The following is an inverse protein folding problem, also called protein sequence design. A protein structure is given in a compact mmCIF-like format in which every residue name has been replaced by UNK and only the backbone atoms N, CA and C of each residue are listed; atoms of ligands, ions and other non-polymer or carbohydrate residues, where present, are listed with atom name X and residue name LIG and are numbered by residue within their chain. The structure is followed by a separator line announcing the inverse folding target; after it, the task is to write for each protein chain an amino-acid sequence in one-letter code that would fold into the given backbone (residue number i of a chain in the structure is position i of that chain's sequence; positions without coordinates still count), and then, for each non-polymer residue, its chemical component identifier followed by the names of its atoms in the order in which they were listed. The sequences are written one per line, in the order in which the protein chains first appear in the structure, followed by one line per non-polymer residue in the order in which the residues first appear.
data_IF_463598244327
#
_entry.id   IF_463598244327
#
_cell.length_a   1.000
_cell.length_b   1.000
_cell.length_c   1.000
_cell.angle_alpha   90.00
_cell.angle_beta   90.00
_cell.angle_gamma   90.00
#
_symmetry.space_group_name_H-M   'P 1'
#
loop_
_entity.id
_entity.type
_entity.pdbx_description
1 polymer ?
#
# COMPACT_ATOMS: atom_id res chain seq x y z
N UNK A 1 20.01 -49.37 -31.67
CA UNK A 1 21.86 -49.93 -31.42
C UNK A 1 21.94 -51.26 -31.29
N UNK A 2 21.74 -51.94 -31.27
CA UNK A 2 22.10 -53.24 -31.13
C UNK A 2 22.81 -54.30 -32.44
N UNK A 3 21.64 -53.57 -34.00
CA UNK A 3 22.15 -54.29 -34.53
C UNK A 3 23.79 -53.39 -35.48
N UNK A 4 23.47 -52.63 -35.33
CA UNK A 4 24.93 -51.83 -35.91
C UNK A 4 26.31 -51.90 -34.56
N UNK A 5 26.23 -52.52 -33.86
CA UNK A 5 27.16 -53.31 -33.25
C UNK A 5 27.75 -54.78 -33.88
N UNK A 6 26.12 -55.34 -33.69
CA UNK A 6 26.75 -56.66 -35.10
C UNK A 6 27.63 -56.36 -36.25
N UNK A 7 27.25 -55.25 -37.31
CA UNK A 7 27.69 -55.00 -38.37
C UNK A 7 29.32 -54.51 -38.16
N UNK A 8 29.50 -54.09 -36.72
CA UNK A 8 31.15 -53.58 -36.07
C UNK A 8 32.30 -55.27 -36.33
N UNK A 9 31.63 -55.98 -35.64
CA UNK A 9 31.74 -57.55 -35.67
C UNK A 9 32.57 -58.56 -36.50
N UNK A 10 31.46 -57.97 -38.32
CA UNK A 10 31.18 -58.92 -39.14
C UNK A 10 33.37 -58.81 -40.05
N UNK A 11 33.92 -58.15 -39.91
CA UNK A 11 35.18 -58.36 -40.38
C UNK A 11 36.05 -58.97 -39.84
N UNK A 12 35.83 -58.84 -38.09
CA UNK A 12 36.67 -60.41 -37.43
C UNK A 12 36.07 -61.73 -37.61
N UNK A 13 34.99 -62.16 -38.29
CA UNK A 13 35.03 -63.38 -38.87
C UNK A 13 35.65 -63.35 -39.93
N UNK A 14 35.32 -62.68 -40.53
CA UNK A 14 36.20 -62.84 -42.22
C UNK A 14 37.51 -62.72 -42.05
N UNK A 15 38.34 -62.58 -41.51
CA UNK A 15 39.50 -62.12 -40.81
C UNK A 15 39.98 -63.80 -40.41
N UNK A 16 38.90 -64.78 -39.78
CA UNK A 16 39.38 -65.79 -39.25
C UNK A 16 39.69 -67.07 -39.95
N UNK A 17 39.66 -67.02 -41.61
CA UNK A 17 40.42 -68.05 -42.22
C UNK A 17 42.02 -67.92 -42.58
N UNK A 18 42.53 -69.37 -42.47
CA UNK A 18 43.88 -69.68 -42.07
C UNK A 18 44.63 -69.56 -43.72
N UNK A 19 45.40 -68.74 -44.17
CA UNK A 19 45.96 -68.48 -45.06
C UNK A 19 46.94 -67.64 -44.74
N UNK A 20 47.93 -67.36 -45.53
CA UNK A 20 48.88 -66.22 -45.64
C UNK A 20 49.33 -64.88 -46.54
N UNK A 21 48.22 -64.41 -46.83
CA UNK A 21 47.79 -63.62 -47.66
C UNK A 21 47.51 -62.23 -46.82
N UNK A 22 48.91 -61.38 -46.59
CA UNK A 22 48.86 -60.07 -46.12
C UNK A 22 48.17 -59.04 -46.47
N UNK A 23 48.62 -59.08 -47.95
CA UNK A 23 48.02 -57.60 -49.14
C UNK A 23 46.41 -57.45 -48.98
N UNK A 24 45.70 -58.84 -49.64
CA UNK A 24 44.29 -58.72 -49.70
C UNK A 24 43.47 -58.32 -47.81
N UNK A 25 44.26 -58.98 -46.90
CA UNK A 25 43.46 -58.82 -45.66
C UNK A 25 43.91 -57.06 -45.38
N UNK A 26 44.92 -56.22 -46.09
CA UNK A 26 45.30 -54.87 -45.73
C UNK A 26 44.77 -53.95 -46.31
N UNK A 27 44.22 -54.40 -47.21
CA UNK A 27 43.13 -53.66 -48.36
C UNK A 27 41.78 -53.86 -47.43
N UNK A 28 41.47 -55.08 -46.82
CA UNK A 28 39.85 -54.95 -46.72
C UNK A 28 40.18 -54.37 -44.98
N UNK A 29 41.14 -54.36 -44.28
CA UNK A 29 41.43 -53.52 -42.72
C UNK A 29 41.72 -52.19 -43.64
N UNK A 30 41.93 -51.75 -44.59
CA UNK A 30 41.32 -49.90 -44.60
C UNK A 30 40.15 -49.88 -45.52
N UNK A 31 39.62 -50.70 -45.99
CA UNK A 31 37.94 -50.39 -46.27
C UNK A 31 37.19 -50.56 -45.08
N UNK A 32 37.42 -51.38 -43.86
CA UNK A 32 36.93 -51.29 -42.87
C UNK A 32 37.18 -49.95 -42.18
N UNK A 33 38.03 -49.75 -41.93
CA UNK A 33 38.94 -48.74 -41.46
C UNK A 33 37.75 -47.12 -41.63
N UNK A 34 37.81 -47.18 -42.84
CA UNK A 34 37.38 -46.26 -43.52
C UNK A 34 35.51 -46.32 -43.17
N UNK A 35 35.28 -47.23 -43.65
CA UNK A 35 33.42 -47.38 -43.20
C UNK A 35 33.39 -47.33 -41.55
N UNK A 36 34.17 -47.72 -40.91
CA UNK A 36 34.04 -47.37 -39.09
C UNK A 36 34.17 -45.76 -39.01
N UNK A 37 35.46 -45.52 -39.66
CA UNK A 37 35.57 -44.01 -39.09
C UNK A 37 34.49 -43.15 -39.91
N UNK A 38 33.57 -43.46 -40.86
CA UNK A 38 32.19 -43.03 -41.62
C UNK A 38 31.37 -42.90 -40.29
N UNK A 39 31.17 -44.14 -40.10
CA UNK A 39 30.47 -44.39 -39.46
C UNK A 39 30.02 -43.78 -37.82
N UNK A 40 31.28 -43.83 -36.92
CA UNK A 40 31.43 -43.31 -35.57
C UNK A 40 31.88 -41.90 -35.56
N UNK A 41 32.20 -41.06 -36.71
CA UNK A 41 32.75 -39.63 -36.83
C UNK A 41 32.03 -39.00 -36.18
N UNK A 42 30.55 -38.67 -36.66
CA UNK A 42 29.55 -37.71 -36.81
C UNK A 42 28.75 -38.12 -35.35
N UNK A 43 28.21 -38.98 -34.80
CA UNK A 43 28.23 -39.57 -33.26
C UNK A 43 28.63 -39.22 -32.22
N UNK A 44 30.05 -39.56 -32.54
CA UNK A 44 30.74 -38.83 -31.16
C UNK A 44 31.36 -37.72 -31.35
N UNK A 45 31.36 -36.96 -32.39
CA UNK A 45 31.74 -35.20 -32.60
C UNK A 45 30.14 -34.96 -32.31
N UNK A 46 29.21 -35.20 -32.50
CA UNK A 46 28.12 -34.60 -32.52
C UNK A 46 27.85 -34.70 -30.50
N UNK A 47 27.78 -36.04 -30.26
CA UNK A 47 27.57 -36.13 -28.62
C UNK A 47 29.23 -35.32 -27.66
N UNK A 48 30.48 -35.02 -28.20
CA UNK A 48 31.10 -34.10 -27.45
C UNK A 48 30.66 -32.62 -27.39
N UNK A 49 30.08 -32.25 -29.03
CA UNK A 49 29.84 -30.92 -29.26
C UNK A 49 28.74 -30.64 -28.16
N UNK A 50 27.50 -31.50 -28.05
CA UNK A 50 26.50 -31.34 -27.08
C UNK A 50 27.05 -31.85 -25.59
N UNK A 51 27.70 -32.22 -25.85
CA UNK A 51 28.25 -31.87 -23.96
C UNK A 51 28.95 -30.39 -23.61
N UNK A 52 30.00 -29.93 -24.42
CA UNK A 52 30.38 -28.50 -24.40
C UNK A 52 29.15 -27.13 -24.66
N UNK A 53 28.08 -27.43 -25.66
CA UNK A 53 27.24 -26.93 -25.45
C UNK A 53 26.74 -26.73 -24.41
N UNK A 54 25.97 -27.95 -23.24
CA UNK A 54 25.32 -28.17 -22.50
C UNK A 54 25.91 -27.91 -21.03
N UNK A 55 27.59 -27.95 -21.11
CA UNK A 55 28.15 -27.02 -20.02
C UNK A 55 28.05 -25.38 -20.08
N UNK A 56 28.16 -25.44 -21.46
CA UNK A 56 28.22 -23.73 -22.17
C UNK A 56 26.92 -23.03 -21.38
N UNK A 57 25.54 -23.90 -21.60
CA UNK A 57 24.00 -23.61 -21.17
C UNK A 57 24.15 -23.54 -20.01
N UNK A 58 24.56 -24.52 -19.20
CA UNK A 58 24.56 -24.32 -17.69
C UNK A 58 25.71 -23.17 -16.97
N UNK A 59 26.54 -22.59 -17.61
CA UNK A 59 27.47 -21.86 -16.86
C UNK A 59 26.69 -20.45 -17.32
N UNK A 60 26.48 -20.12 -18.71
CA UNK A 60 25.02 -18.94 -18.69
C UNK A 60 24.04 -18.90 -18.10
N UNK A 61 23.22 -19.89 -17.60
CA UNK A 61 22.36 -19.95 -17.02
C UNK A 61 22.54 -19.81 -15.24
N UNK A 62 24.06 -19.85 -14.90
CA UNK A 62 24.32 -19.77 -13.34
C UNK A 62 24.42 -18.03 -13.35
N UNK A 63 25.17 -17.80 -14.51
CA UNK A 63 25.55 -16.41 -14.38
C UNK A 63 24.65 -15.16 -14.64
N UNK A 64 23.53 -15.64 -15.66
CA UNK A 64 21.93 -15.01 -15.72
C UNK A 64 21.94 -15.31 -14.22
N UNK A 65 21.56 -16.15 -13.74
CA UNK A 65 20.55 -17.11 -11.98
C UNK A 65 21.73 -15.61 -10.91
N UNK A 66 22.64 -15.37 -11.17
CA UNK A 66 23.15 -15.31 -10.38
C UNK A 66 23.32 -13.32 -10.09
N UNK A 67 23.00 -13.24 -11.37
CA UNK A 67 22.97 -11.58 -11.97
C UNK A 67 21.44 -10.98 -11.42
N UNK A 68 20.26 -11.98 -11.67
CA UNK A 68 19.15 -11.80 -11.42
C UNK A 68 19.11 -11.86 -9.77
N UNK A 69 19.69 -12.25 -9.19
CA UNK A 69 19.77 -12.62 -7.89
C UNK A 69 20.41 -11.38 -6.89
N UNK A 70 21.59 -10.80 -7.66
CA UNK A 70 21.84 -9.73 -7.08
C UNK A 70 21.23 -8.74 -7.32
N UNK A 71 20.72 -8.60 -8.63
CA UNK A 71 19.54 -7.59 -8.66
C UNK A 71 18.44 -7.44 -7.89
N UNK A 72 17.60 -8.53 -7.63
CA UNK A 72 16.72 -8.71 -6.77
C UNK A 72 16.78 -8.46 -5.06
N UNK A 73 18.21 -9.06 -4.67
CA UNK A 73 18.47 -8.30 -3.66
C UNK A 73 18.89 -6.78 -3.51
N UNK A 74 19.59 -5.72 -4.55
CA UNK A 74 19.84 -4.56 -4.68
C UNK A 74 18.48 -3.62 -4.84
N UNK A 75 17.49 -4.49 -5.32
CA UNK A 75 15.84 -3.59 -5.36
C UNK A 75 15.18 -3.79 -4.39
N UNK A 76 15.36 -5.01 -3.53
CA UNK A 76 14.67 -5.33 -2.24
C UNK A 76 15.33 -4.22 -1.06
N UNK A 77 16.15 -4.26 -1.19
CA UNK A 77 17.36 -3.28 -0.48
C UNK A 77 16.95 -1.64 -0.29
N UNK A 78 16.91 -1.14 -1.48
CA UNK A 78 16.18 -0.22 -1.85
C UNK A 78 15.16 -0.01 -2.07
N UNK A 79 13.98 -0.81 -1.78
CA UNK A 79 12.34 -0.55 -1.42
C UNK A 79 12.77 -0.67 -0.06
N UNK A 80 13.46 -1.44 0.61
CA UNK A 80 13.76 -1.05 2.00
C UNK A 80 13.80 0.25 2.65
N UNK A 81 14.82 0.44 2.26
CA UNK A 81 15.53 1.96 2.31
C UNK A 81 14.48 2.91 1.96
N UNK A 82 13.47 3.13 0.62
CA UNK A 82 12.47 4.11 0.41
C UNK A 82 11.38 3.86 1.43
N UNK A 83 11.22 2.28 1.46
CA UNK A 83 9.64 2.68 2.73
C UNK A 83 10.50 2.94 4.15
N UNK A 84 11.60 2.69 4.48
CA UNK A 84 11.74 3.24 5.80
C UNK A 84 11.77 4.78 5.69
N UNK A 85 12.31 5.61 4.35
CA UNK A 85 12.33 6.94 4.74
C UNK A 85 11.06 7.57 4.40
N UNK A 86 9.91 6.62 3.34
CA UNK A 86 8.74 7.14 3.91
C UNK A 86 7.83 6.41 4.77
N UNK A 87 7.87 6.08 5.79
CA UNK A 87 7.78 5.78 7.08
C UNK A 87 8.08 6.55 8.14
N UNK A 88 9.08 7.41 8.21
CA UNK A 88 9.61 8.42 9.03
C UNK A 88 8.89 10.02 8.64
N UNK A 89 8.89 9.72 7.14
CA UNK A 89 8.42 11.03 6.95
C UNK A 89 6.78 10.77 7.43
N UNK A 90 6.57 9.90 6.82
CA UNK A 90 5.14 9.55 7.37
C UNK A 90 4.75 9.94 9.02
N UNK A 91 5.66 9.40 9.66
CA UNK A 91 5.14 9.62 11.17
C UNK A 91 5.81 11.05 11.25
N UNK A 92 6.12 12.01 10.82
CA UNK A 92 6.20 13.43 11.44
C UNK A 92 5.71 14.27 10.63
N UNK A 93 5.00 13.83 9.42
CA UNK A 93 3.76 14.57 8.99
C UNK A 93 2.50 14.19 10.13
N UNK A 94 2.53 13.01 10.19
CA UNK A 94 1.38 12.91 11.19
C UNK A 94 1.32 13.29 12.79
N UNK A 95 2.92 13.55 13.10
CA UNK A 95 3.26 14.57 13.86
C UNK A 95 2.29 15.84 13.74
N UNK A 96 2.89 16.52 13.13
CA UNK A 96 2.63 17.69 12.91
C UNK A 96 1.01 17.71 12.07
N UNK A 97 0.35 17.14 12.03
CA UNK A 97 -0.97 17.05 11.74
C UNK A 97 -1.34 17.62 13.09
N UNK A 98 -1.39 15.60 14.07
CA UNK A 98 -1.58 16.36 15.50
C UNK A 98 -1.57 17.20 16.26
N UNK A 99 -0.36 17.68 15.87
CA UNK A 99 0.17 19.13 16.76
C UNK A 99 -1.17 20.31 16.36
N UNK A 100 -1.33 20.59 14.87
CA UNK A 100 -2.06 21.39 14.38
C UNK A 100 -3.33 21.11 14.51
N UNK A 101 -4.19 20.00 14.70
CA UNK A 101 -5.65 19.48 15.07
C UNK A 101 -5.60 20.07 16.51
N UNK A 102 -4.75 19.41 17.28
CA UNK A 102 -4.74 20.10 18.76
C UNK A 102 -4.86 21.40 19.06
N UNK A 103 -3.96 22.21 18.46
CA UNK A 103 -4.30 23.63 18.24
C UNK A 103 -5.55 24.64 17.60
N UNK A 104 -5.79 23.68 16.65
CA UNK A 104 -6.89 23.79 16.17
C UNK A 104 -8.26 23.58 17.22
N UNK A 105 -8.20 22.47 17.71
CA UNK A 105 -9.67 22.21 18.65
C UNK A 105 -9.11 23.25 19.68
N UNK A 106 -8.42 23.48 20.00
CA UNK A 106 -8.43 24.68 21.38
C UNK A 106 -8.85 25.88 21.07
N UNK A 107 -8.05 26.54 19.90
CA UNK A 107 -9.03 27.78 19.51
C UNK A 107 -10.11 27.48 19.39
N UNK A 108 -10.77 27.06 18.40
CA UNK A 108 -12.18 26.39 18.34
C UNK A 108 -13.21 26.34 19.53
N UNK A 109 -12.51 25.34 20.62
CA UNK A 109 -13.04 25.70 21.94
C UNK A 109 -13.32 26.88 22.86
N UNK A 110 -11.92 27.76 22.31
CA UNK A 110 -11.98 28.82 23.31
C UNK A 110 -12.88 29.71 22.49
N UNK A 111 -12.66 29.82 21.44
CA UNK A 111 -14.03 30.50 20.50
C UNK A 111 -15.61 30.12 20.93
N UNK A 112 -15.61 28.94 21.04
CA UNK A 112 -17.28 28.31 21.62
C UNK A 112 -17.28 28.77 23.16
N UNK A 113 -16.41 28.36 23.89
CA UNK A 113 -16.46 29.30 25.52
C UNK A 113 -16.81 30.85 25.56
N UNK A 114 -16.52 31.97 24.65
CA UNK A 114 -16.56 33.16 24.44
C UNK A 114 -17.98 33.20 24.24
N UNK A 115 -18.70 32.59 22.76
CA UNK A 115 -19.44 32.94 22.33
C UNK A 115 -20.51 32.34 23.35
N UNK A 116 -20.61 30.94 24.06
CA UNK A 116 -21.26 30.50 25.60
C UNK A 116 -21.40 31.51 25.98
N UNK A 117 -20.03 32.27 26.59
CA UNK A 117 -20.44 33.26 27.98
C UNK A 117 -21.01 33.83 27.58
N UNK A 118 -21.09 35.08 26.09
CA UNK A 118 -21.97 35.67 25.28
C UNK A 118 -23.44 35.36 25.67
N UNK A 119 -23.55 34.30 25.19
CA UNK A 119 -25.06 33.74 25.43
C UNK A 119 -25.88 33.79 26.66
N UNK A 120 -25.15 33.40 27.62
CA UNK A 120 -25.42 33.09 28.48
C UNK A 120 -25.74 34.46 29.17
N UNK A 121 -25.12 35.65 29.15
CA UNK A 121 -25.18 36.74 29.57
C UNK A 121 -26.44 37.46 29.28
N UNK A 122 -26.39 37.46 27.78
CA UNK A 122 -27.80 37.59 27.19
C UNK A 122 -29.00 37.17 27.65
N UNK A 123 -28.87 36.10 28.07
CA UNK A 123 -30.18 34.92 28.65
C UNK A 123 -30.51 35.30 29.99
N UNK A 124 -29.45 35.85 30.88
CA UNK A 124 -29.69 36.12 31.59
C UNK A 124 -30.33 37.79 31.94
N UNK A 125 -30.14 38.57 31.33
CA UNK A 125 -30.52 39.65 30.85
C UNK A 125 -31.75 39.63 30.61
N UNK A 126 -32.14 38.78 29.87
CA UNK A 126 -33.48 38.42 29.60
C UNK A 126 -34.48 37.88 30.45
N UNK A 127 -33.77 36.86 30.92
CA UNK A 127 -34.44 36.78 32.42
C UNK A 127 -34.92 37.99 33.51
N UNK A 128 -33.66 38.48 33.46
CA UNK A 128 -33.91 39.40 35.13
C UNK A 128 -35.28 40.86 34.07
N UNK A 129 -35.38 40.91 32.86
CA UNK A 129 -36.37 41.64 32.78
C UNK A 129 -37.79 41.69 32.56
N UNK A 130 -37.61 40.06 32.32
CA UNK A 130 -38.85 39.63 32.16
C UNK A 130 -39.07 38.84 33.79
N UNK A 131 -38.20 38.92 34.90
CA UNK A 131 -39.01 38.53 35.97
C UNK A 131 -39.31 39.58 36.83
N UNK A 132 -38.92 40.69 36.24
CA UNK A 132 -38.70 42.27 37.11
C UNK A 132 -40.56 42.82 36.36
N UNK A 133 -40.56 42.34 34.99
CA UNK A 133 -41.65 42.68 34.73
C UNK A 133 -42.71 41.68 35.34
N UNK A 134 -42.67 40.51 35.09
CA UNK A 134 -43.64 39.75 36.21
C UNK A 134 -44.00 40.16 37.62
N UNK A 135 -42.51 40.40 38.45
CA UNK A 135 -42.87 40.73 39.76
C UNK A 135 -43.68 42.13 39.80
N UNK A 136 -42.84 43.18 38.95
CA UNK A 136 -43.81 44.61 38.89
C UNK A 136 -45.60 44.21 38.39
N UNK A 137 -45.95 43.11 37.76
CA UNK A 137 -47.35 43.38 37.26
C UNK A 137 -48.36 42.22 38.16
N UNK A 138 -47.48 41.58 39.15
CA UNK A 138 -47.76 40.98 40.67
C UNK A 138 -47.96 41.50 41.07
N UNK A 139 -46.91 42.63 41.91
CA UNK A 139 -47.29 43.99 42.52
C UNK A 139 -48.56 44.85 42.43
N UNK A 140 -48.73 45.18 40.94
CA UNK A 140 -49.93 46.56 40.87
C UNK A 140 -51.24 45.97 40.91
N UNK A 141 -51.13 44.51 40.37
CA UNK A 141 -52.54 43.40 40.27
C UNK A 141 -52.78 43.31 41.78
N UNK A 142 -51.56 42.91 42.89
CA UNK A 142 -51.85 43.09 44.16
C UNK A 142 -52.54 44.05 44.80
N UNK A 143 -51.62 45.42 44.03
CA UNK A 143 -52.07 46.92 44.79
C UNK A 143 -53.48 47.10 44.69
N UNK A 144 -53.61 46.76 42.88
CA UNK A 144 -55.20 47.31 42.41
C UNK A 144 -56.05 46.21 42.93
N UNK A 145 -55.81 44.99 43.30
CA UNK A 145 -56.59 44.11 44.07
C UNK A 145 -57.23 44.46 45.57
N UNK A 146 -55.80 44.51 45.93
CA UNK A 146 -55.84 45.34 47.32
C UNK A 146 -56.79 46.40 47.44
N UNK A 147 -57.78 46.24 48.75
CA UNK A 147 -58.96 47.44 48.81
C UNK A 147 -58.71 48.98 49.07
N UNK A 148 -56.96 49.09 48.81
CA UNK A 148 -56.60 50.79 49.04
C UNK A 148 -56.13 51.36 47.90
N UNK A 149 -56.65 51.04 46.75
CA UNK A 149 -56.76 51.70 45.71
C UNK A 149 -57.99 51.45 45.30
N UNK A 150 -59.83 52.02 45.62
CA UNK A 150 -60.55 52.50 45.05
C UNK A 150 -60.11 54.15 44.95
N UNK A 151 -59.61 54.31 43.55
CA UNK A 151 -59.30 55.37 43.31
C UNK A 151 -60.82 56.14 42.95
N UNK A 152 -61.21 56.60 44.41
CA UNK A 152 -62.42 57.04 44.04
C UNK A 152 -62.68 57.78 42.64
N UNK A 153 -63.62 57.07 41.63
CA UNK A 153 -64.01 57.25 40.64
C UNK A 153 -64.63 58.84 40.44
N UNK A 154 -64.93 59.44 41.59
CA UNK A 154 -65.61 60.53 41.80
C UNK A 154 -63.86 61.63 41.63
N UNK A 155 -63.04 61.51 42.42
CA UNK A 155 -61.60 62.33 41.96
C UNK A 155 -60.75 62.06 40.54
N UNK A 156 -61.09 61.05 39.61
CA UNK A 156 -61.00 60.98 38.63
C UNK A 156 -61.84 61.77 37.41
N UNK A 157 -63.04 62.02 38.04
CA UNK A 157 -64.12 62.62 37.45
C UNK A 157 -63.57 64.05 37.15
N UNK A 158 -63.48 64.70 38.34
CA UNK A 158 -63.41 65.98 38.88
C UNK A 158 -61.87 66.31 38.49
N UNK A 159 -61.12 66.00 38.37
CA UNK A 159 -59.54 65.95 37.76
C UNK A 159 -59.88 65.97 36.19
N UNK A 160 -60.60 65.58 35.50
CA UNK A 160 -60.71 65.30 34.27
C UNK A 160 -61.91 66.38 34.05
N UNK A 161 -62.98 66.49 34.49
CA UNK A 161 -63.97 67.99 35.05
C UNK A 161 -63.42 69.44 35.11
N UNK A 162 -61.90 69.40 35.83
CA UNK A 162 -61.48 70.79 36.40
C UNK A 162 -60.57 71.09 34.99
N UNK A 163 -60.07 69.90 33.95
CA UNK A 163 -59.19 70.69 32.75
C UNK A 163 -59.86 70.84 31.44
N UNK A 164 -61.04 70.46 31.68
CA UNK A 164 -61.46 71.54 30.41
C UNK A 164 -62.80 72.44 30.79
N UNK A 165 -63.00 73.31 32.14
CA UNK A 165 -63.21 74.35 32.55
C UNK A 165 -62.18 75.63 32.78
#
# INVERSE_FOLDING_TARGET
MKSKILLLLFPFVLMADGGYDIVPRTINFIIFAAILYYLIANPVKNAYKGRIESIAARLDNIEQKLKESKAKKDDAIKRVEEAKANADSLVETARKEAFLISERIKEETMQEIVNLEKSFQDQKEFEKRRMVKSVVGEILNEIFASDSVKMDQSELINIMLKRVG
#
